data_IF_646157101540
#
_entry.id   IF_646157101540
#
_cell.length_a   1.000
_cell.length_b   1.000
_cell.length_c   1.000
_cell.angle_alpha   90.00
_cell.angle_beta   90.00
_cell.angle_gamma   90.00
#
_symmetry.space_group_name_H-M   'P 1'
#
loop_
_entity.id
_entity.type
_entity.pdbx_description
1 polymer ?
#
# COMPACT_ATOMS: atom_id res chain seq x y z
N UNK A 1 -33.25 3.67 35.09
CA UNK A 1 -33.58 1.98 35.09
C UNK A 1 -31.83 2.05 35.22
N UNK A 2 -31.14 1.31 35.93
CA UNK A 2 -30.00 1.27 35.75
C UNK A 2 -29.82 -0.48 35.72
N UNK A 3 -29.17 -0.92 34.63
CA UNK A 3 -28.73 -2.33 33.89
C UNK A 3 -27.17 -2.18 35.11
N UNK A 4 -27.35 -3.47 35.86
CA UNK A 4 -26.05 -4.14 36.42
C UNK A 4 -26.02 -4.91 35.47
N UNK A 5 -24.45 -5.67 36.05
CA UNK A 5 -23.86 -6.91 35.42
C UNK A 5 -23.84 -6.92 33.90
N UNK A 6 -22.60 -7.95 33.51
CA UNK A 6 -21.44 -9.03 34.31
C UNK A 6 -20.50 -8.86 33.98
N UNK A 7 -19.22 -8.76 34.91
CA UNK A 7 -18.05 -9.07 34.46
C UNK A 7 -18.09 -10.89 33.88
N UNK A 8 -17.70 -11.04 33.02
CA UNK A 8 -17.42 -12.31 32.47
C UNK A 8 -15.99 -12.50 32.14
N UNK A 9 -15.60 -13.27 32.87
CA UNK A 9 -14.37 -13.91 32.99
C UNK A 9 -14.19 -14.99 32.31
N UNK A 10 -13.20 -15.10 30.83
CA UNK A 10 -13.24 -16.32 30.09
C UNK A 10 -11.49 -16.57 30.80
N UNK A 11 -11.27 -17.54 31.51
CA UNK A 11 -10.41 -18.27 31.15
C UNK A 11 -9.61 -19.03 30.20
N UNK A 12 -8.09 -18.81 30.50
CA UNK A 12 -7.14 -19.05 29.38
C UNK A 12 -7.06 -20.67 29.10
N UNK A 13 -6.47 -21.46 27.70
CA UNK A 13 -6.38 -22.42 27.61
C UNK A 13 -5.33 -22.07 26.51
N UNK A 14 -3.83 -22.30 26.77
CA UNK A 14 -2.63 -22.37 26.01
C UNK A 14 -2.96 -23.92 25.26
N UNK A 15 -2.61 -24.23 24.18
CA UNK A 15 -2.71 -25.36 23.43
C UNK A 15 -1.10 -25.05 23.09
N UNK A 16 0.42 -25.84 23.45
CA UNK A 16 1.15 -25.74 22.70
C UNK A 16 1.57 -27.15 21.86
N UNK A 17 1.75 -26.78 20.31
CA UNK A 17 1.41 -27.93 19.31
C UNK A 17 2.97 -27.44 19.23
N UNK A 18 4.35 -28.24 19.01
CA UNK A 18 5.24 -28.26 18.58
C UNK A 18 5.28 -28.96 17.72
N UNK A 19 6.48 -29.08 16.47
CA UNK A 19 7.53 -29.82 15.65
C UNK A 19 6.67 -30.00 14.14
N UNK A 20 7.31 -29.55 13.02
CA UNK A 20 8.43 -30.21 12.49
C UNK A 20 9.19 -29.21 11.59
N UNK A 21 10.70 -29.23 11.92
CA UNK A 21 11.60 -28.71 10.55
C UNK A 21 11.87 -29.42 9.70
N UNK A 22 11.35 -28.82 8.05
CA UNK A 22 12.40 -29.68 6.91
C UNK A 22 13.24 -28.32 6.09
N UNK A 23 14.51 -28.14 6.65
CA UNK A 23 14.95 -27.36 5.81
C UNK A 23 15.64 -28.35 4.50
N UNK A 24 15.22 -27.19 3.20
CA UNK A 24 15.58 -27.83 1.81
C UNK A 24 16.75 -26.45 1.40
N UNK A 25 17.70 -26.13 1.25
CA UNK A 25 18.37 -25.37 0.55
C UNK A 25 18.63 -25.56 -0.09
N UNK A 26 18.42 -25.40 -1.90
CA UNK A 26 19.11 -25.44 -2.80
C UNK A 26 19.60 -24.07 -3.23
N UNK A 27 20.93 -23.41 -2.98
CA UNK A 27 21.24 -22.12 -3.61
C UNK A 27 21.27 -22.77 -5.17
N UNK A 28 20.95 -21.87 -5.78
CA UNK A 28 21.09 -21.47 -7.45
C UNK A 28 22.10 -20.68 -7.32
N UNK A 29 23.20 -21.22 -7.97
CA UNK A 29 24.34 -20.13 -8.64
C UNK A 29 24.46 -19.96 -9.74
N UNK A 30 24.04 -18.55 -9.95
CA UNK A 30 24.26 -18.27 -11.49
C UNK A 30 25.20 -17.27 -11.17
N UNK A 31 26.47 -18.01 -11.86
CA UNK A 31 27.74 -16.30 -11.41
C UNK A 31 27.95 -15.61 -13.03
N UNK A 32 27.22 -14.86 -13.29
CA UNK A 32 28.04 -14.13 -14.43
C UNK A 32 28.36 -12.51 -14.01
N UNK A 33 29.16 -12.04 -13.23
CA UNK A 33 30.38 -10.82 -14.24
C UNK A 33 29.72 -9.95 -13.98
N UNK A 34 29.46 -8.53 -13.07
CA UNK A 34 29.82 -7.03 -13.49
C UNK A 34 31.12 -7.24 -13.96
N UNK A 35 30.79 -6.98 -15.81
CA UNK A 35 31.84 -6.12 -16.48
C UNK A 35 31.76 -4.97 -16.28
N UNK A 36 33.42 -4.50 -15.49
CA UNK A 36 33.52 -2.86 -15.56
C UNK A 36 34.88 -2.74 -16.37
N UNK A 37 34.61 -2.40 -17.79
CA UNK A 37 35.34 -2.38 -18.58
C UNK A 37 35.33 -1.60 -20.00
N UNK A 38 35.72 -0.37 -20.07
CA UNK A 38 35.39 0.38 -21.75
C UNK A 38 36.10 -0.27 -22.53
N UNK A 39 35.55 0.60 -23.70
CA UNK A 39 36.81 0.77 -24.79
C UNK A 39 36.58 -0.31 -25.72
N UNK A 40 35.86 0.26 -27.17
CA UNK A 40 35.97 0.77 -28.58
C UNK A 40 35.51 -0.47 -29.46
N UNK A 41 35.18 0.35 -30.77
CA UNK A 41 35.19 -0.16 -32.07
C UNK A 41 34.18 -1.05 -32.67
N UNK A 42 33.45 -0.26 -33.45
CA UNK A 42 32.93 -1.08 -34.91
C UNK A 42 34.40 -1.85 -35.57
N UNK A 43 33.88 -2.86 -35.96
CA UNK A 43 33.35 -2.55 -37.50
C UNK A 43 32.21 -3.78 -38.08
N UNK A 44 31.31 -3.08 -38.68
CA UNK A 44 30.60 -4.49 -39.22
C UNK A 44 30.16 -4.62 -40.33
N UNK A 45 29.20 -5.81 -40.92
CA UNK A 45 28.80 -6.17 -41.90
C UNK A 45 28.06 -6.90 -42.05
N UNK A 46 26.94 -6.55 -43.18
CA UNK A 46 25.77 -7.60 -43.99
C UNK A 46 24.54 -7.32 -42.84
N UNK A 47 23.48 -6.72 -43.63
CA UNK A 47 22.94 -6.74 -45.25
C UNK A 47 21.00 -7.41 -44.49
N UNK A 48 20.10 -6.93 -44.49
CA UNK A 48 18.92 -6.57 -45.40
C UNK A 48 17.67 -6.28 -45.35
N UNK A 49 17.19 -5.34 -45.44
CA UNK A 49 15.82 -5.02 -45.66
C UNK A 49 15.12 -4.49 -44.46
N UNK A 50 14.03 -3.13 -44.32
CA UNK A 50 13.34 -2.53 -45.55
C UNK A 50 13.21 -1.26 -44.96
N UNK A 51 13.62 0.11 -45.18
CA UNK A 51 13.30 1.52 -45.26
C UNK A 51 12.23 1.94 -46.29
N UNK A 52 10.67 2.02 -45.56
CA UNK A 52 10.41 3.60 -46.00
C UNK A 52 8.84 3.58 -45.25
N UNK A 53 9.28 4.63 -44.61
CA UNK A 53 7.75 5.99 -45.02
C UNK A 53 7.85 6.36 -43.39
N UNK A 54 8.13 7.70 -44.13
CA UNK A 54 7.69 9.11 -43.54
C UNK A 54 8.16 9.88 -41.87
N UNK A 55 8.97 10.59 -42.37
CA UNK A 55 9.24 11.63 -41.99
C UNK A 55 7.83 12.42 -41.63
N UNK A 56 7.58 13.63 -40.20
CA UNK A 56 6.57 14.44 -40.33
C UNK A 56 6.51 14.57 -38.79
N UNK A 57 7.84 15.68 -38.13
CA UNK A 57 8.50 15.93 -36.64
C UNK A 57 6.86 16.64 -36.31
N UNK A 58 6.15 16.09 -34.95
CA UNK A 58 6.00 16.61 -33.84
C UNK A 58 6.77 16.80 -32.55
N UNK A 59 7.32 17.73 -32.41
CA UNK A 59 7.38 18.66 -30.62
C UNK A 59 6.46 17.70 -29.86
N UNK A 60 6.36 16.84 -29.35
CA UNK A 60 5.59 16.36 -27.68
C UNK A 60 6.12 16.38 -26.44
N UNK A 61 6.41 17.44 -25.90
CA UNK A 61 6.58 17.44 -24.46
C UNK A 61 7.18 15.94 -23.87
N UNK A 62 8.41 15.94 -23.38
CA UNK A 62 8.74 14.99 -22.34
C UNK A 62 7.93 15.27 -20.75
N UNK A 63 6.86 14.43 -20.77
CA UNK A 63 6.18 14.51 -19.61
C UNK A 63 6.30 12.83 -19.14
N UNK A 64 7.10 12.64 -18.83
CA UNK A 64 7.98 10.79 -18.36
C UNK A 64 6.83 11.26 -17.07
N UNK A 65 5.79 11.11 -16.93
CA UNK A 65 4.71 10.25 -16.02
C UNK A 65 4.96 9.20 -15.89
N UNK A 66 5.95 8.32 -15.12
CA UNK A 66 6.15 7.11 -15.55
C UNK A 66 5.51 6.04 -15.12
N UNK A 67 5.23 5.17 -16.43
CA UNK A 67 4.70 3.91 -16.18
C UNK A 67 4.02 3.00 -14.95
N UNK A 68 3.14 1.89 -15.36
CA UNK A 68 3.36 0.57 -14.14
C UNK A 68 2.37 0.66 -14.22
N UNK A 69 1.12 -0.60 -14.82
CA UNK A 69 0.14 -0.69 -13.69
C UNK A 69 0.26 -1.39 -12.54
N UNK A 70 0.91 -0.93 -11.41
CA UNK A 70 0.24 -0.96 -10.23
C UNK A 70 -0.89 -0.33 -9.63
N UNK A 71 -1.93 -0.87 -8.59
CA UNK A 71 -3.19 -0.06 -8.30
C UNK A 71 -2.41 1.37 -7.55
N UNK A 72 -2.78 2.46 -7.79
CA UNK A 72 -2.42 3.87 -7.27
C UNK A 72 -3.17 3.73 -6.27
N UNK A 73 -2.97 3.80 -4.96
CA UNK A 73 -3.55 4.02 -3.96
C UNK A 73 -3.34 5.60 -3.40
N UNK A 74 -4.73 6.04 -3.40
CA UNK A 74 -4.98 7.31 -2.68
C UNK A 74 -3.87 7.54 -1.32
N UNK A 75 -3.48 8.65 -1.32
CA UNK A 75 -2.99 9.53 -0.19
C UNK A 75 -3.89 10.34 0.67
N UNK A 76 -3.35 10.00 1.76
CA UNK A 76 -4.08 11.35 2.80
C UNK A 76 -2.83 11.75 3.66
N UNK A 77 -3.82 13.23 4.18
CA UNK A 77 -2.38 13.53 5.84
C UNK A 77 -3.32 13.80 6.53
N UNK A 78 -3.40 12.67 7.98
CA UNK A 78 -3.87 13.10 8.92
C UNK A 78 -3.96 14.11 9.74
N UNK A 79 -5.41 14.58 10.10
CA UNK A 79 -5.65 16.16 10.78
C UNK A 79 -5.75 16.10 12.30
N UNK A 80 -6.15 15.19 12.80
CA UNK A 80 -6.70 14.79 14.61
C UNK A 80 -5.02 14.28 15.51
N UNK A 81 -5.25 15.34 16.36
CA UNK A 81 -3.81 15.02 17.12
C UNK A 81 -3.23 13.82 17.68
N UNK A 82 -4.10 12.48 17.70
CA UNK A 82 -4.15 10.89 17.40
C UNK A 82 -5.24 10.64 16.83
N UNK A 83 -4.91 9.51 15.67
CA UNK A 83 -5.98 9.27 15.29
C UNK A 83 -5.81 7.13 15.31
N UNK A 84 -6.94 6.87 16.51
CA UNK A 84 -6.78 5.26 16.17
C UNK A 84 -7.31 4.73 15.56
N UNK A 85 -6.49 4.03 14.74
CA UNK A 85 -6.51 2.93 13.63
C UNK A 85 -6.88 1.99 13.65
N UNK A 86 -8.12 1.12 13.40
CA UNK A 86 -9.34 0.00 13.93
C UNK A 86 -9.07 -1.53 13.22
N UNK A 87 -9.91 -2.50 13.82
CA UNK A 87 -9.92 -3.73 13.12
C UNK A 87 -11.00 -4.04 11.88
N UNK A 88 -12.50 -2.92 12.35
CA UNK A 88 -13.11 -2.70 11.57
C UNK A 88 -13.92 -1.04 11.84
N UNK A 89 -14.24 -0.69 10.61
CA UNK A 89 -15.24 0.93 10.32
C UNK A 89 -16.34 1.04 11.52
N UNK A 90 -15.68 1.03 13.04
CA UNK A 90 -16.77 1.71 13.85
C UNK A 90 -15.65 1.74 15.20
N UNK A 91 -16.15 2.80 16.29
CA UNK A 91 -15.28 3.07 17.16
C UNK A 91 -14.87 2.13 17.93
N UNK A 92 -15.91 0.84 18.28
CA UNK A 92 -15.70 0.28 19.45
C UNK A 92 -14.98 -1.16 19.14
N UNK A 93 -14.59 -1.33 17.89
CA UNK A 93 -13.61 -2.26 17.45
C UNK A 93 -11.82 -2.21 17.92
N UNK A 94 -11.01 -2.85 17.74
CA UNK A 94 -10.23 -3.25 18.37
C UNK A 94 -9.30 -1.85 18.02
N UNK A 95 -8.70 -1.90 18.73
CA UNK A 95 -7.14 -0.48 18.32
C UNK A 95 -6.15 -1.30 17.76
N UNK A 96 -5.74 -0.90 16.29
CA UNK A 96 -4.85 -1.82 15.72
C UNK A 96 -3.32 -1.23 15.96
N UNK A 97 -3.35 0.26 15.64
CA UNK A 97 -2.13 0.86 15.68
C UNK A 97 -2.73 2.66 15.95
N UNK A 98 -1.66 3.28 16.14
CA UNK A 98 -2.14 4.93 16.55
C UNK A 98 -1.50 5.43 15.42
N UNK A 99 -1.60 6.49 14.73
CA UNK A 99 -1.00 7.99 14.00
C UNK A 99 -1.38 9.16 14.34
N UNK A 100 -0.60 10.29 13.92
CA UNK A 100 -0.86 11.39 14.63
C UNK A 100 -1.03 12.36 13.66
N UNK A 101 -1.01 13.46 14.08
CA UNK A 101 -1.35 14.75 13.14
C UNK A 101 -0.25 14.94 12.01
N UNK A 102 -0.29 15.02 10.92
CA UNK A 102 0.58 15.25 10.14
C UNK A 102 1.17 13.92 9.07
N UNK A 103 0.87 12.76 9.76
CA UNK A 103 1.20 11.74 9.54
C UNK A 103 0.64 11.52 8.02
N UNK A 104 1.40 11.13 6.80
CA UNK A 104 0.99 10.76 5.77
C UNK A 104 0.59 8.96 5.52
N UNK A 105 -0.77 8.81 5.20
CA UNK A 105 -1.02 7.75 4.91
C UNK A 105 -1.33 7.06 3.42
N UNK A 106 -1.22 5.64 2.71
CA UNK A 106 -1.67 5.35 1.84
C UNK A 106 -3.29 4.65 1.97
N UNK A 107 -4.20 5.08 1.19
CA UNK A 107 -5.26 4.65 1.39
C UNK A 107 -5.96 3.53 0.56
N UNK A 108 -6.33 2.33 0.81
CA UNK A 108 -6.51 1.66 -0.36
C UNK A 108 -8.00 1.73 -0.89
N UNK A 109 -8.94 1.89 0.10
CA UNK A 109 -10.44 2.25 -0.29
C UNK A 109 -11.21 3.05 0.51
N UNK A 110 -12.40 3.28 0.59
CA UNK A 110 -13.40 3.95 1.34
C UNK A 110 -14.52 2.85 1.41
N UNK A 111 -15.34 2.94 2.91
CA UNK A 111 -16.14 2.19 2.70
C UNK A 111 -17.13 2.71 4.39
N UNK A 112 -18.11 2.78 3.44
CA UNK A 112 -19.56 3.41 5.30
C UNK A 112 -18.85 2.39 6.55
N UNK A 113 -19.21 3.71 7.39
CA UNK A 113 -19.23 2.36 8.76
C UNK A 113 -19.87 3.39 9.70
N UNK A 114 -19.82 3.26 10.73
CA UNK A 114 -20.11 3.97 12.20
C UNK A 114 -19.75 5.44 12.11
N UNK A 115 -20.87 6.42 12.01
CA UNK A 115 -20.86 8.05 12.03
C UNK A 115 -19.68 8.28 13.25
N UNK A 116 -18.80 9.29 13.02
CA UNK A 116 -17.81 9.93 13.60
C UNK A 116 -17.93 11.39 13.12
N UNK A 117 -18.07 12.11 14.40
CA UNK A 117 -18.99 13.25 14.15
C UNK A 117 -19.85 14.36 12.70
N UNK A 118 -20.45 13.34 12.00
CA UNK A 118 -21.14 13.29 11.50
C UNK A 118 -20.61 12.81 9.87
N UNK A 119 -19.45 12.20 9.89
CA UNK A 119 -18.52 11.26 8.92
C UNK A 119 -19.02 9.81 9.17
N UNK A 120 -19.76 9.52 7.87
CA UNK A 120 -19.69 7.96 7.71
C UNK A 120 -18.58 6.71 6.74
N UNK A 121 -17.27 7.67 6.37
CA UNK A 121 -16.81 7.54 5.98
C UNK A 121 -15.61 6.80 6.68
N UNK A 122 -15.21 5.78 6.27
CA UNK A 122 -13.89 5.23 6.48
C UNK A 122 -12.90 5.13 5.76
N UNK A 123 -11.65 4.50 5.76
CA UNK A 123 -10.58 4.65 5.00
C UNK A 123 -9.77 3.52 5.48
N UNK A 124 -9.25 2.46 4.60
CA UNK A 124 -8.63 1.57 4.93
C UNK A 124 -7.07 1.35 4.26
N UNK A 125 -6.22 1.83 5.67
CA UNK A 125 -4.84 2.26 5.42
C UNK A 125 -4.25 1.43 5.33
N UNK A 126 -2.88 1.37 4.86
CA UNK A 126 -1.78 0.26 4.07
C UNK A 126 -0.59 0.64 4.50
N UNK A 127 -0.40 1.80 5.28
CA UNK A 127 0.99 2.05 6.60
C UNK A 127 0.91 1.25 7.64
N UNK A 128 2.00 0.16 7.07
CA UNK A 128 1.78 -0.91 8.26
C UNK A 128 0.70 -2.36 8.46
N UNK A 129 0.67 -2.60 9.42
CA UNK A 129 -0.83 -3.46 9.60
C UNK A 129 -1.98 -2.98 9.06
N UNK A 130 -2.61 -2.88 8.48
CA UNK A 130 -3.49 -3.15 7.71
C UNK A 130 -5.01 -2.22 8.69
N UNK A 131 -5.45 -1.18 8.77
CA UNK A 131 -6.33 -0.89 9.67
C UNK A 131 -7.25 0.11 9.42
N UNK A 132 -8.67 0.58 9.81
CA UNK A 132 -9.52 1.60 9.36
C UNK A 132 -9.55 2.57 10.00
N UNK A 133 -9.29 3.67 10.04
CA UNK A 133 -9.17 5.32 10.06
C UNK A 133 -10.30 5.98 9.86
N UNK A 134 -11.15 6.78 10.14
CA UNK A 134 -12.29 7.57 10.16
C UNK A 134 -11.96 8.50 8.64
N UNK A 135 -12.56 8.50 8.12
CA UNK A 135 -12.15 10.02 6.42
C UNK A 135 -12.38 11.20 7.51
N UNK A 136 -13.35 11.24 8.79
CA UNK A 136 -13.60 12.28 9.31
C UNK A 136 -12.08 13.30 9.67
N UNK A 137 -10.88 12.56 10.18
CA UNK A 137 -9.30 13.09 10.52
C UNK A 137 -8.74 12.75 9.24
N UNK A 138 -8.72 12.79 8.00
CA UNK A 138 -8.05 12.46 6.82
C UNK A 138 -8.30 13.74 5.89
N UNK A 139 -7.20 13.96 5.75
CA UNK A 139 -7.50 15.16 4.49
C UNK A 139 -6.96 14.16 3.35
N UNK A 140 -7.66 14.12 2.01
CA UNK A 140 -7.32 13.32 0.78
C UNK A 140 -6.68 13.61 0.00
N UNK A 141 -5.50 13.71 -0.61
CA UNK A 141 -4.43 14.47 -1.68
C UNK A 141 -4.38 13.65 -2.75
N UNK A 142 -5.21 14.53 -3.62
CA UNK A 142 -5.02 13.95 -5.14
C UNK A 142 -6.28 13.06 -5.61
N UNK A 143 -5.89 11.91 -6.32
CA UNK A 143 -7.31 11.13 -6.46
C UNK A 143 -7.80 10.90 -5.24
N UNK A 144 -9.58 10.91 -5.63
CA UNK A 144 -10.39 10.31 -3.93
C UNK A 144 -10.26 8.80 -3.81
N UNK A 145 -9.96 8.32 -3.04
CA UNK A 145 -10.30 7.12 -2.69
C UNK A 145 -11.46 5.98 -3.28
N UNK A 146 -10.87 5.37 -3.72
CA UNK A 146 -12.45 3.99 -4.73
C UNK A 146 -13.01 3.48 -3.31
N UNK A 147 -14.34 2.83 -4.20
CA UNK A 147 -15.11 2.23 -3.09
C UNK A 147 -14.21 1.12 -2.64
N UNK A 148 -14.66 0.44 -1.67
CA UNK A 148 -14.14 -1.45 -1.01
C UNK A 148 -16.07 -1.61 -1.73
#
# INVERSE_FOLDING_TARGET
MSLRSALTRLAITTAAGALITSVAVAPALADDDWGSGGDGGDPGSGQSGDWNQGDSGQSGDWNQGGDHGGQQYARGVVTASTLLLRSAPTRGSQVIRVVHKGDRVSIFCKTPGQSVQGNHLWYLLTDGTWAWGSARYIDTIGTPPRWC
#
